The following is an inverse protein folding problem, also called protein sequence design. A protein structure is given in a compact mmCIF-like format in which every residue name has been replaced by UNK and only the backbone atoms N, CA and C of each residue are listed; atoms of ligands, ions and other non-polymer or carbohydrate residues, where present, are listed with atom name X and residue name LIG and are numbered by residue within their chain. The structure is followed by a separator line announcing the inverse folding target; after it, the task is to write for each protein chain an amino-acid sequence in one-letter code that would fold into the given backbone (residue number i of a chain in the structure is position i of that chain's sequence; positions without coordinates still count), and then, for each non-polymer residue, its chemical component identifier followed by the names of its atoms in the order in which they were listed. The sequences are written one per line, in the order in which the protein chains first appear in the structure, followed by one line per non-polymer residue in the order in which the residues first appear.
data_IF_647600900930
#
_entry.id   IF_647600900930
#
_cell.length_a   1.000
_cell.length_b   1.000
_cell.length_c   1.000
_cell.angle_alpha   90.00
_cell.angle_beta   90.00
_cell.angle_gamma   90.00
#
_symmetry.space_group_name_H-M   'P 1'
#
loop_
_entity.id
_entity.type
_entity.pdbx_description
1 polymer ?
#
# COMPACT_ATOMS: atom_id res chain seq x y z
N UNK A 1 -8.85 15.85 18.79
CA UNK A 1 -7.69 16.39 17.95
C UNK A 1 -7.76 17.34 17.13
N UNK A 2 -7.37 18.72 16.67
CA UNK A 2 -7.11 19.40 16.23
C UNK A 2 -6.76 19.24 14.28
N UNK A 3 -5.82 18.32 14.06
CA UNK A 3 -5.05 18.23 12.77
C UNK A 3 -4.18 19.59 12.26
N UNK A 4 -3.68 19.86 13.49
CA UNK A 4 -2.05 20.84 13.45
C UNK A 4 -1.05 19.60 12.96
N UNK A 5 0.22 20.57 12.59
CA UNK A 5 1.11 19.75 12.99
C UNK A 5 1.46 18.85 13.42
N UNK A 6 1.38 19.56 14.79
CA UNK A 6 1.72 18.44 15.85
C UNK A 6 1.33 17.40 16.00
N UNK A 7 -0.30 17.00 16.01
CA UNK A 7 -1.35 16.28 16.04
C UNK A 7 -0.61 15.39 15.10
N UNK A 8 -0.64 15.70 13.84
CA UNK A 8 -0.07 14.58 12.49
C UNK A 8 1.35 13.91 12.86
N UNK A 9 1.92 14.60 13.49
CA UNK A 9 3.37 14.34 14.11
C UNK A 9 3.33 12.81 15.22
N UNK A 10 2.56 13.34 15.82
CA UNK A 10 2.10 12.50 17.13
C UNK A 10 1.22 11.20 16.63
N UNK A 11 0.69 10.91 15.99
CA UNK A 11 -0.06 10.60 14.90
C UNK A 11 0.86 8.98 14.44
N UNK A 12 1.74 9.81 13.51
CA UNK A 12 3.20 9.07 13.17
C UNK A 12 4.01 8.11 14.28
N UNK A 13 3.99 8.99 15.71
CA UNK A 13 5.02 8.45 16.40
C UNK A 13 4.11 7.04 17.45
N UNK A 14 2.78 7.14 17.19
CA UNK A 14 2.09 6.61 17.79
C UNK A 14 1.67 4.87 16.43
N UNK A 15 1.76 5.54 15.44
CA UNK A 15 1.87 4.03 14.07
C UNK A 15 2.97 4.08 14.62
N UNK A 16 4.06 4.55 14.59
CA UNK A 16 5.34 3.67 14.56
C UNK A 16 5.56 2.70 16.04
N UNK A 17 4.94 3.14 17.35
CA UNK A 17 4.90 2.22 18.19
C UNK A 17 3.97 0.99 18.08
N UNK A 18 2.71 1.07 17.42
CA UNK A 18 1.99 0.09 17.12
C UNK A 18 1.99 -0.91 15.55
N UNK A 19 3.06 -0.43 15.04
CA UNK A 19 3.77 -0.85 13.77
C UNK A 19 4.87 -2.45 14.35
N UNK A 20 4.88 -1.93 15.78
CA UNK A 20 6.82 -2.52 16.67
C UNK A 20 5.80 -3.95 17.18
N UNK A 21 4.30 -3.66 17.55
CA UNK A 21 3.44 -4.39 18.43
C UNK A 21 3.31 -5.43 17.61
N UNK A 22 2.88 -5.53 16.04
CA UNK A 22 2.33 -6.00 14.88
C UNK A 22 3.20 -7.08 14.64
N UNK A 23 4.71 -6.38 14.74
CA UNK A 23 6.04 -7.48 14.09
C UNK A 23 6.13 -8.48 15.56
N UNK A 24 6.17 -7.75 16.73
CA UNK A 24 6.15 -8.86 18.12
C UNK A 24 5.27 -10.18 17.91
N UNK A 25 3.87 -9.56 17.44
CA UNK A 25 2.67 -10.48 17.17
C UNK A 25 3.07 -11.46 16.27
N UNK A 26 3.59 -11.24 15.12
CA UNK A 26 3.99 -12.08 13.45
C UNK A 26 5.09 -12.88 14.12
N UNK A 27 6.07 -12.41 14.57
CA UNK A 27 7.56 -13.27 15.12
C UNK A 27 6.73 -14.32 16.00
N UNK A 28 5.58 -13.53 17.24
CA UNK A 28 5.32 -14.88 17.82
C UNK A 28 4.21 -15.86 17.32
N UNK A 29 3.63 -15.67 15.81
CA UNK A 29 2.67 -16.10 15.52
C UNK A 29 3.04 -16.98 13.79
N UNK A 30 4.79 -16.43 13.78
CA UNK A 30 5.34 -17.28 12.47
C UNK A 30 5.39 -18.85 12.41
N UNK A 31 4.72 -19.06 11.07
CA UNK A 31 4.97 -20.74 11.14
C UNK A 31 6.17 -21.48 11.34
N UNK A 32 6.75 -22.63 11.64
CA UNK A 32 8.04 -23.36 11.60
C UNK A 32 7.98 -23.73 10.72
N UNK A 33 7.06 -24.34 9.89
CA UNK A 33 7.34 -25.35 8.40
C UNK A 33 6.26 -24.55 7.59
N UNK A 34 6.81 -24.73 6.44
CA UNK A 34 5.81 -24.62 4.72
C UNK A 34 6.46 -23.34 4.00
N UNK A 35 6.46 -23.53 2.76
CA UNK A 35 7.07 -22.79 1.44
C UNK A 35 7.01 -21.18 1.50
N UNK A 36 8.02 -21.06 1.53
CA UNK A 36 8.56 -19.19 1.13
C UNK A 36 8.19 -18.85 0.27
N UNK A 37 7.97 -19.81 -1.24
CA UNK A 37 7.39 -19.26 -2.29
C UNK A 37 6.34 -20.30 -3.07
N UNK A 38 5.36 -19.74 -3.47
CA UNK A 38 4.59 -20.33 -4.37
C UNK A 38 5.00 -20.66 -5.94
N UNK A 39 4.44 -22.02 -5.85
CA UNK A 39 4.89 -22.70 -7.58
C UNK A 39 4.09 -22.06 -8.51
N UNK A 40 4.66 -20.54 -9.34
CA UNK A 40 4.08 -20.19 -10.29
C UNK A 40 5.13 -20.16 -11.00
N UNK A 41 3.96 -20.31 -12.38
CA UNK A 41 4.28 -19.80 -14.08
C UNK A 41 5.58 -18.59 -14.21
N UNK A 42 6.53 -19.40 -15.20
CA UNK A 42 7.60 -18.26 -15.24
C UNK A 42 6.89 -16.85 -16.37
N UNK A 43 5.98 -17.33 -16.58
CA UNK A 43 4.81 -16.52 -17.50
C UNK A 43 3.39 -16.02 -17.03
N UNK A 44 3.73 -15.49 -16.15
CA UNK A 44 2.13 -15.08 -15.82
C UNK A 44 0.97 -14.42 -16.84
N UNK A 45 0.18 -15.17 -17.18
CA UNK A 45 -0.96 -14.40 -18.32
C UNK A 45 -2.24 -14.14 -17.33
N UNK A 46 -2.23 -12.81 -17.04
CA UNK A 46 -3.26 -12.37 -16.46
C UNK A 46 -4.83 -12.94 -16.94
N UNK A 47 -6.01 -13.17 -16.82
CA UNK A 47 -7.04 -13.37 -17.72
C UNK A 47 -7.12 -11.51 -18.04
N UNK A 48 -8.47 -11.61 -18.91
CA UNK A 48 -8.99 -10.61 -19.53
C UNK A 48 -10.02 -9.92 -18.36
N UNK A 49 -9.77 -8.68 -18.37
CA UNK A 49 -10.32 -8.04 -16.93
C UNK A 49 -9.32 -6.34 -16.84
N UNK A 50 -10.06 -5.98 -15.23
CA UNK A 50 -9.70 -4.60 -14.70
C UNK A 50 -9.57 -5.39 -13.49
N UNK A 51 -8.54 -4.65 -12.28
CA UNK A 51 -8.54 -4.86 -11.47
C UNK A 51 -8.05 -3.62 -10.71
N UNK A 52 -8.21 -3.29 -9.29
CA UNK A 52 -7.55 -1.99 -8.23
C UNK A 52 -7.87 -2.78 -7.27
N UNK A 53 -6.48 -2.80 -6.94
CA UNK A 53 -5.90 -3.12 -5.27
C UNK A 53 -5.43 -1.56 -4.60
N UNK A 54 -5.86 -2.08 -3.43
CA UNK A 54 -5.15 -0.89 -2.57
C UNK A 54 -4.71 -0.88 -1.33
N UNK A 55 -3.32 -0.66 -0.79
CA UNK A 55 -2.86 -1.09 -0.02
C UNK A 55 -2.30 0.46 1.39
N UNK A 56 -2.14 0.62 2.51
CA UNK A 56 -2.02 1.49 3.40
C UNK A 56 -0.23 1.81 3.45
N UNK A 57 0.02 2.44 3.21
CA UNK A 57 1.67 2.99 3.15
C UNK A 57 1.85 3.38 4.16
N UNK A 58 2.87 3.84 4.57
CA UNK A 58 3.22 5.52 5.65
C UNK A 58 2.99 6.81 5.32
N UNK A 59 2.90 6.86 4.31
CA UNK A 59 2.00 8.16 3.55
C UNK A 59 0.65 8.41 3.14
N UNK A 60 0.00 7.05 3.32
CA UNK A 60 -1.43 7.10 3.19
C UNK A 60 -1.82 6.11 1.71
N UNK A 61 -3.10 5.69 1.09
CA UNK A 61 -3.33 4.70 0.91
C UNK A 61 -2.76 4.47 -0.43
N UNK A 62 -2.17 3.74 -1.47
CA UNK A 62 -1.41 3.31 -2.21
C UNK A 62 -2.60 2.67 -3.53
N UNK A 63 -2.69 2.53 -4.15
CA UNK A 63 -3.76 2.52 -5.16
C UNK A 63 -3.11 1.55 -5.88
N UNK A 64 -3.05 0.60 -7.08
CA UNK A 64 -2.35 0.06 -8.27
C UNK A 64 -3.70 -0.55 -9.05
N UNK A 65 -4.12 0.60 -10.02
CA UNK A 65 -4.92 -0.32 -11.10
C UNK A 65 -3.98 -1.10 -12.08
N UNK A 66 -4.92 -2.14 -13.07
CA UNK A 66 -4.59 -3.39 -13.82
C UNK A 66 -5.60 -3.60 -14.52
N UNK A 67 -5.26 -3.38 -15.74
CA UNK A 67 -6.28 -3.68 -16.86
C UNK A 67 -5.30 -4.77 -18.05
N UNK A 68 -6.23 -5.93 -18.42
CA UNK A 68 -5.47 -6.82 -18.98
C UNK A 68 -6.14 -7.09 -20.29
N UNK A 69 -5.58 -7.18 -21.37
CA UNK A 69 -6.35 -8.20 -22.19
C UNK A 69 -5.77 -8.92 -22.69
N UNK A 70 -5.36 -9.88 -21.87
CA UNK A 70 -4.96 -11.54 -21.72
C UNK A 70 -3.90 -11.69 -22.37
N UNK A 71 -3.45 -10.65 -22.55
CA UNK A 71 -1.64 -10.93 -23.59
C UNK A 71 -0.61 -10.95 -21.79
N UNK A 72 0.46 -10.94 -22.24
CA UNK A 72 1.97 -10.78 -21.64
C UNK A 72 1.93 -9.78 -20.80
N UNK A 73 1.47 -8.46 -21.73
CA UNK A 73 2.10 -7.51 -20.68
C UNK A 73 0.50 -6.56 -20.66
N UNK A 74 0.63 -5.90 -19.46
CA UNK A 74 -0.86 -5.28 -18.84
C UNK A 74 -0.97 -4.55 -20.21
N UNK A 75 -2.35 -4.35 -20.31
CA UNK A 75 -3.03 -3.09 -21.03
C UNK A 75 -2.53 -1.43 -20.64
N UNK A 76 -2.94 -1.58 -19.14
CA UNK A 76 -2.47 -0.74 -18.72
C UNK A 76 -2.54 -0.72 -16.89
N UNK A 77 -1.70 0.13 -16.77
CA UNK A 77 -1.05 0.01 -15.10
C UNK A 77 -1.28 1.69 -14.50
N UNK A 78 -1.96 1.41 -13.83
CA UNK A 78 -2.14 2.77 -12.97
C UNK A 78 -1.76 2.89 -11.92
N UNK A 79 -0.66 3.79 -10.94
CA UNK A 79 -0.58 4.04 -9.76
C UNK A 79 -1.23 5.24 -9.18
N UNK A 80 -2.13 4.83 -8.08
CA UNK A 80 -2.50 6.39 -7.46
C UNK A 80 -1.17 6.57 -6.24
N UNK A 81 -0.70 7.24 -6.37
CA UNK A 81 0.41 7.37 -5.03
C UNK A 81 -0.65 8.89 -4.28
N UNK A 82 -0.11 8.30 -2.92
CA UNK A 82 -0.83 9.14 -1.75
C UNK A 82 -0.08 10.21 -1.87
N UNK A 83 1.34 10.51 -2.09
CA UNK A 83 1.94 11.85 -2.06
C UNK A 83 1.78 13.16 -3.34
N UNK A 84 0.95 12.57 -4.20
CA UNK A 84 0.18 13.37 -5.17
C UNK A 84 -0.94 13.68 -4.57
N UNK A 85 -1.48 12.97 -4.13
CA UNK A 85 -3.06 13.71 -3.66
C UNK A 85 -2.68 14.65 -2.39
N UNK A 86 -1.91 14.03 -1.31
CA UNK A 86 -1.83 14.92 -0.49
C UNK A 86 -1.23 16.35 -0.39
N UNK A 87 -0.48 16.54 -1.79
CA UNK A 87 -0.16 17.82 -2.10
C UNK A 87 -0.92 18.59 -2.43
N UNK A 88 -2.26 18.28 -2.83
CA UNK A 88 -3.21 19.10 -3.54
C UNK A 88 -4.33 20.44 -2.65
N UNK A 89 -3.71 20.12 -1.31
CA UNK A 89 -4.25 20.90 0.01
C UNK A 89 -3.23 21.83 0.07
N UNK A 90 -1.94 21.77 -0.41
CA UNK A 90 -0.85 22.45 0.18
C UNK A 90 -1.40 23.74 0.21
N UNK A 91 -1.95 24.71 -1.29
CA UNK A 91 -2.12 26.10 -0.58
C UNK A 91 -3.36 26.28 0.41
N UNK A 92 -4.24 25.44 0.60
CA UNK A 92 -5.21 25.95 1.39
C UNK A 92 -4.68 25.68 3.16
N UNK A 93 -3.56 24.67 3.34
CA UNK A 93 -2.59 24.91 4.53
C UNK A 93 -1.41 26.07 4.28
N UNK A 94 -1.59 26.92 3.23
CA UNK A 94 -0.50 28.25 3.72
C UNK A 94 -1.90 29.44 3.95
N UNK A 95 -2.61 29.62 3.43
CA UNK A 95 -3.71 30.69 3.66
C UNK A 95 -3.79 30.65 5.22
#
# INVERSE_FOLDING_TARGET
TVGDAWDRYMCRMLEIEESLKILEQAVAQFPEEGDILAKVPKIIKAPKGEGYVRIESPRGEIGCYIASDGKKEPYRLKFRRPSFYNLQILPKLLE
#
